data_IF_109007838624
#
_entry.id   IF_109007838624
#
_cell.length_a   1.000
_cell.length_b   1.000
_cell.length_c   1.000
_cell.angle_alpha   90.00
_cell.angle_beta   90.00
_cell.angle_gamma   90.00
#
_symmetry.space_group_name_H-M   'P 1'
#
loop_
_entity.id
_entity.type
_entity.pdbx_description
1 polymer ?
#
# COMPACT_ATOMS: atom_id res chain seq x y z
N UNK A 1 11.75 -7.58 -0.80
CA UNK A 1 10.96 -6.16 0.08
C UNK A 1 9.74 -5.87 -0.43
N UNK A 2 8.66 -5.54 -0.15
CA UNK A 2 7.43 -5.00 -0.60
C UNK A 2 7.41 -3.08 -0.41
N UNK A 3 8.21 -2.86 -0.33
CA UNK A 3 8.82 -0.99 -0.49
C UNK A 3 9.85 -0.81 -1.09
N UNK A 4 9.81 0.33 -1.92
CA UNK A 4 11.31 0.66 -1.97
C UNK A 4 11.43 2.40 -1.23
N UNK A 5 12.84 2.50 -0.66
CA UNK A 5 12.52 4.20 -0.11
C UNK A 5 14.16 4.27 -1.13
N UNK A 6 14.19 5.28 -1.81
CA UNK A 6 15.46 6.81 -1.66
C UNK A 6 15.34 7.54 -0.71
N UNK A 7 16.17 8.78 -1.17
CA UNK A 7 17.07 9.68 -0.33
C UNK A 7 15.51 10.68 -0.09
N UNK A 8 14.19 10.90 -0.85
CA UNK A 8 12.89 11.65 -0.87
C UNK A 8 11.54 10.75 -1.05
N UNK A 9 12.31 9.65 -1.45
CA UNK A 9 11.25 8.46 -2.40
C UNK A 9 10.90 7.39 -1.59
N UNK A 10 9.16 7.47 -1.72
CA UNK A 10 9.03 6.14 -1.01
C UNK A 10 8.35 5.57 -1.88
N UNK A 11 8.50 4.12 -2.30
CA UNK A 11 7.03 3.37 -3.05
C UNK A 11 6.76 2.15 -2.59
N UNK A 12 5.38 2.23 -2.45
CA UNK A 12 5.36 0.86 -1.79
C UNK A 12 4.12 -0.40 -2.73
N UNK A 13 4.44 -1.45 -2.84
CA UNK A 13 4.08 -2.44 -3.46
C UNK A 13 3.26 -2.91 -2.79
N UNK A 14 1.82 -3.09 -3.14
CA UNK A 14 -0.07 -3.30 -2.69
C UNK A 14 -0.35 -4.20 -3.90
N UNK A 15 -0.90 -5.10 -3.13
CA UNK A 15 -2.20 -6.36 -3.83
C UNK A 15 -3.18 -6.06 -3.20
N UNK A 16 -4.41 -5.42 -3.98
CA UNK A 16 -5.25 -4.93 -4.14
C UNK A 16 -6.50 -6.34 -3.76
N UNK A 17 -7.03 -6.70 -2.97
CA UNK A 17 -8.34 -7.60 -3.37
C UNK A 17 -9.52 -6.58 -3.12
N UNK A 18 -10.35 -6.19 -4.26
CA UNK A 18 -11.53 -5.91 -4.25
C UNK A 18 -12.79 -6.72 -3.80
N UNK A 19 -13.82 -6.31 -3.56
CA UNK A 19 -15.08 -6.36 -3.14
C UNK A 19 -14.71 -7.27 -1.48
N UNK A 20 -14.08 -7.38 -0.80
CA UNK A 20 -14.22 -7.77 0.34
C UNK A 20 -15.19 -7.75 1.39
N UNK A 21 -15.42 -8.54 2.41
CA UNK A 21 -16.26 -7.73 3.30
C UNK A 21 -15.69 -6.74 4.23
N UNK A 22 -14.43 -6.89 4.57
CA UNK A 22 -14.00 -5.64 5.06
C UNK A 22 -12.68 -4.67 4.71
N UNK A 23 -12.07 -3.70 5.45
CA UNK A 23 -11.04 -3.17 5.02
C UNK A 23 -9.70 -3.60 6.15
N UNK A 24 -8.79 -4.11 5.94
CA UNK A 24 -7.76 -4.49 6.48
C UNK A 24 -6.70 -4.83 5.47
N UNK A 25 -5.74 -4.82 6.21
CA UNK A 25 -4.43 -4.99 5.72
C UNK A 25 -4.13 -6.54 6.22
N UNK A 26 -3.87 -7.33 5.16
CA UNK A 26 -3.71 -8.86 5.65
C UNK A 26 -2.29 -9.18 5.97
N UNK A 27 -1.26 -9.19 5.15
CA UNK A 27 0.01 -9.28 5.31
C UNK A 27 0.73 -9.27 4.21
N UNK A 28 1.86 -9.84 4.21
CA UNK A 28 2.80 -9.79 3.01
C UNK A 28 2.58 -11.05 2.45
N UNK A 29 2.45 -11.07 0.55
CA UNK A 29 2.27 -11.76 -0.19
C UNK A 29 3.98 -11.41 -1.36
N UNK A 30 4.41 -12.93 -1.64
CA UNK A 30 5.13 -12.92 -2.59
C UNK A 30 4.46 -13.24 -4.24
N UNK A 31 5.24 -12.57 -4.78
CA UNK A 31 4.22 -12.52 -6.77
C UNK A 31 5.89 -13.36 -6.98
N UNK A 32 5.83 -14.40 -7.42
CA UNK A 32 7.28 -15.25 -8.50
C UNK A 32 8.27 -15.60 -7.47
N UNK A 33 8.28 -15.54 -6.46
CA UNK A 33 9.40 -15.32 -5.51
C UNK A 33 10.29 -14.30 -5.04
N UNK A 34 10.47 -13.33 -6.38
CA UNK A 34 11.34 -12.16 -6.63
C UNK A 34 10.87 -10.64 -6.04
N UNK A 35 9.74 -10.76 -5.94
CA UNK A 35 8.88 -9.17 -5.43
C UNK A 35 7.42 -9.76 -4.21
N UNK A 36 7.70 -8.92 -3.78
CA UNK A 36 6.81 -8.65 -2.26
C UNK A 36 5.90 -7.59 -2.52
N UNK A 37 4.40 -8.01 -2.14
CA UNK A 37 3.20 -6.63 -2.18
C UNK A 37 2.72 -6.91 -0.62
N UNK A 38 2.48 -5.87 0.17
CA UNK A 38 1.36 -5.87 1.26
C UNK A 38 0.15 -5.89 0.60
N UNK A 39 -0.07 -7.34 1.40
CA UNK A 39 -1.86 -7.87 0.94
C UNK A 39 -2.87 -6.44 1.49
N UNK A 40 -4.17 -6.16 0.81
CA UNK A 40 -5.09 -5.30 1.13
C UNK A 40 -6.25 -6.00 0.66
N UNK A 41 -7.04 -5.70 1.30
CA UNK A 41 -8.17 -5.86 1.89
C UNK A 41 -9.49 -4.92 1.65
N UNK A 42 -10.19 -4.57 0.51
CA UNK A 42 -11.41 -3.51 0.53
C UNK A 42 -12.30 -3.57 0.08
N UNK A 43 -13.55 -3.26 0.74
CA UNK A 43 -15.26 -3.42 0.31
C UNK A 43 -15.04 -2.53 -0.76
N UNK A 44 -14.04 -1.77 -1.21
CA UNK A 44 -14.25 -1.29 -2.53
C UNK A 44 -14.59 -1.95 -3.96
N UNK A 45 -15.35 -1.23 -4.91
CA UNK A 45 -15.61 -2.34 -6.00
C UNK A 45 -14.35 -1.89 -6.87
N UNK A 46 -14.50 -2.58 -8.14
CA UNK A 46 -12.69 -2.37 -8.96
C UNK A 46 -13.44 -1.48 -10.09
N UNK A 47 -14.25 -0.42 -9.37
CA UNK A 47 -14.96 0.02 -10.85
C UNK A 47 -14.04 1.71 -10.53
N UNK A 48 -13.94 2.09 -12.37
CA UNK A 48 -13.00 2.99 -12.35
C UNK A 48 -12.54 4.20 -11.56
N UNK A 49 -11.74 3.85 -11.31
CA UNK A 49 -10.91 4.85 -10.08
C UNK A 49 -11.54 4.70 -8.28
N UNK A 50 -12.59 4.34 -8.16
CA UNK A 50 -13.36 4.00 -6.96
C UNK A 50 -12.05 3.02 -6.03
N UNK A 51 -11.76 1.93 -6.52
CA UNK A 51 -10.59 0.88 -5.49
C UNK A 51 -9.59 2.19 -5.77
N UNK A 52 -8.66 2.56 -6.43
CA UNK A 52 -7.70 3.33 -6.05
C UNK A 52 -8.13 4.18 -4.91
N UNK A 53 -8.93 5.58 -4.99
CA UNK A 53 -9.17 6.63 -3.82
C UNK A 53 -9.31 5.95 -2.53
N UNK A 54 -10.19 4.33 -3.01
CA UNK A 54 -10.61 3.58 -0.65
C UNK A 54 -9.09 3.35 -0.55
N UNK A 55 -8.21 2.57 -1.49
CA UNK A 55 -6.50 2.27 -0.77
C UNK A 55 -6.32 3.87 -0.40
N UNK A 56 -6.05 4.33 -1.57
CA UNK A 56 -5.34 5.70 -0.73
C UNK A 56 -5.93 6.65 0.95
N UNK A 57 -7.28 6.37 0.54
CA UNK A 57 -8.27 6.74 1.88
C UNK A 57 -7.66 6.05 3.38
N UNK A 58 -8.04 4.69 2.95
CA UNK A 58 -7.70 3.64 3.84
C UNK A 58 -6.31 3.81 4.23
N UNK A 59 -5.50 3.51 3.99
CA UNK A 59 -3.89 4.34 4.30
C UNK A 59 -3.56 5.42 5.09
N UNK A 60 -4.10 6.59 3.94
CA UNK A 60 -4.20 7.61 4.94
C UNK A 60 -4.80 7.33 6.03
N UNK A 61 -5.49 7.32 6.58
CA UNK A 61 -6.18 6.73 7.99
C UNK A 61 -5.58 5.76 8.60
N UNK A 62 -4.70 5.06 8.20
CA UNK A 62 -4.09 3.48 8.82
C UNK A 62 -2.89 4.19 9.75
N UNK A 63 -2.22 5.32 8.91
CA UNK A 63 -0.71 5.79 9.08
C UNK A 63 -1.12 7.52 9.08
N UNK A 64 -2.25 7.58 9.76
CA UNK A 64 -2.35 8.48 10.52
C UNK A 64 -2.03 9.88 9.32
N UNK A 65 -1.61 10.26 7.85
CA UNK A 65 -0.71 10.78 7.26
C UNK A 65 -2.35 11.73 6.23
N UNK A 66 -1.61 12.40 5.09
CA UNK A 66 -2.60 13.19 4.37
C UNK A 66 -2.86 12.32 3.18
N UNK A 67 -4.11 11.97 2.48
CA UNK A 67 -3.92 11.17 1.13
C UNK A 67 -3.75 11.78 0.18
N UNK A 68 -3.16 13.63 0.15
CA UNK A 68 -2.47 13.98 -1.09
C UNK A 68 -1.50 13.66 -0.95
N UNK A 69 -0.34 13.33 0.38
CA UNK A 69 0.82 12.59 0.67
C UNK A 69 0.72 11.55 -0.05
N UNK A 70 0.13 10.64 -0.66
CA UNK A 70 -0.34 9.01 -1.42
C UNK A 70 -0.38 9.59 -2.87
N UNK A 71 0.29 9.16 -3.71
CA UNK A 71 0.38 9.33 -4.93
C UNK A 71 0.19 7.55 -5.46
N UNK A 72 -1.03 7.45 -6.67
CA UNK A 72 -0.81 6.10 -7.34
C UNK A 72 0.50 6.13 -8.54
N UNK A 73 1.20 5.62 -8.34
CA UNK A 73 2.48 5.80 -9.72
C UNK A 73 2.02 4.50 -10.88
N UNK A 74 1.02 3.87 -10.32
CA UNK A 74 1.18 2.84 -11.13
C UNK A 74 0.42 1.60 -10.70
N UNK A 75 -0.58 1.07 -11.56
CA UNK A 75 -1.60 -0.37 -11.39
C UNK A 75 -2.64 0.32 -11.05
N UNK A 76 -3.09 1.31 -11.87
CA UNK A 76 -4.62 1.81 -12.17
C UNK A 76 -5.33 0.70 -12.54
N UNK A 77 -5.47 0.42 -13.27
CA UNK A 77 -6.39 -1.12 -14.21
C UNK A 77 -5.62 -2.26 -12.95
N UNK A 78 -4.51 -2.48 -12.23
CA UNK A 78 -4.31 -3.81 -11.69
C UNK A 78 -4.72 -4.09 -10.37
N UNK A 79 -4.64 -5.08 -10.04
CA UNK A 79 -4.78 -5.39 -8.41
C UNK A 79 -2.95 -5.36 -7.92
N UNK A 80 -1.87 -5.62 -8.61
CA UNK A 80 -0.51 -5.07 -8.20
C UNK A 80 -0.53 -3.65 -8.44
N UNK A 81 -0.30 -2.11 -7.08
CA UNK A 81 -0.31 -0.84 -6.90
C UNK A 81 1.06 -0.44 -6.47
N UNK A 82 1.60 0.35 -7.61
CA UNK A 82 2.36 1.18 -6.74
C UNK A 82 2.31 2.10 -6.41
N UNK A 83 2.14 2.59 -4.65
CA UNK A 83 2.27 4.29 -4.15
C UNK A 83 3.17 4.82 -3.50
N UNK A 84 3.63 6.38 -4.35
CA UNK A 84 4.12 7.03 -4.32
C UNK A 84 3.97 7.79 -2.62
N UNK A 85 4.99 7.81 -1.83
CA UNK A 85 4.74 8.70 -0.61
C UNK A 85 5.73 10.27 -0.62
N UNK A 86 5.10 11.23 -0.81
CA UNK A 86 6.08 12.04 -1.21
C UNK A 86 6.50 13.17 0.13
N UNK A 87 6.14 12.69 1.45
CA UNK A 87 6.36 13.22 2.96
C UNK A 87 6.07 12.34 3.80
N UNK A 88 6.66 12.50 4.71
CA UNK A 88 6.42 11.89 6.58
C UNK A 88 6.92 10.34 6.03
N UNK A 89 8.25 10.31 5.18
CA UNK A 89 8.77 9.38 5.25
C UNK A 89 9.86 8.73 6.56
N UNK A 90 9.74 9.69 7.74
CA UNK A 90 10.59 8.92 8.73
C UNK A 90 9.32 8.01 9.64
N UNK A 91 8.11 8.30 9.85
CA UNK A 91 7.24 8.09 10.80
C UNK A 91 6.53 6.58 9.44
N UNK A 92 6.51 6.34 8.55
CA UNK A 92 6.25 5.62 7.69
C UNK A 92 7.64 4.16 7.47
N UNK A 93 8.90 4.51 7.62
CA UNK A 93 10.04 3.81 7.98
C UNK A 93 9.63 2.53 9.32
N UNK A 94 9.56 4.28 10.24
CA UNK A 94 8.87 2.91 11.51
C UNK A 94 8.27 2.50 11.20
N UNK A 95 7.08 2.36 10.57
CA UNK A 95 5.91 1.38 10.72
C UNK A 95 6.42 0.07 10.01
N UNK A 96 7.05 0.64 8.82
CA UNK A 96 7.21 -0.42 7.97
C UNK A 96 8.61 -1.59 8.88
N UNK A 97 9.36 -1.19 9.62
CA UNK A 97 10.75 -1.91 10.61
C UNK A 97 9.30 -2.50 11.01
N UNK A 98 8.81 -2.21 11.95
CA UNK A 98 8.10 -3.23 12.65
C UNK A 98 7.15 -4.20 12.00
N UNK A 99 6.60 -3.99 10.96
CA UNK A 99 6.41 -4.63 10.07
C UNK A 99 7.34 -5.85 9.06
N UNK A 100 8.66 -5.57 8.96
CA UNK A 100 9.98 -6.47 9.09
C UNK A 100 10.35 -7.36 10.03
N UNK A 101 10.22 -6.92 11.39
CA UNK A 101 10.61 -7.62 12.78
C UNK A 101 9.44 -8.35 12.70
N UNK A 102 8.24 -8.61 12.60
CA UNK A 102 7.12 -9.32 12.95
C UNK A 102 7.09 -10.56 12.18
N UNK A 103 7.81 -10.93 11.49
CA UNK A 103 8.00 -11.94 9.93
C UNK A 103 10.04 -12.53 10.65
N UNK A 104 10.52 -12.00 11.34
CA UNK A 104 11.93 -12.76 11.68
C UNK A 104 11.53 -13.50 12.64
#
# INVERSE_FOLDING_TARGET
>A
MFYQVDKNNLILFVYLIPKSSVDKIIGIESKDGEKQYLTIRLRAVPEDGKANKALIKFLAKQWKIPPSSISLTSGATSRYKRLHFSTHLEELKQIWQSFGDCIS
#
